data_IF_858265766462
#
_entry.id   IF_858265766462
#
_cell.length_a   1.000
_cell.length_b   1.000
_cell.length_c   1.000
_cell.angle_alpha   90.00
_cell.angle_beta   90.00
_cell.angle_gamma   90.00
#
_symmetry.space_group_name_H-M   'P 1'
#
loop_
_entity.id
_entity.type
_entity.pdbx_description
1 polymer ?
#
# COMPACT_ATOMS: atom_id res chain seq x y z
N UNK A 1 7.35 6.47 -3.59
CA UNK A 1 6.22 5.84 -2.28
C UNK A 1 5.74 4.45 -3.13
N UNK A 2 5.41 4.12 -4.41
CA UNK A 2 5.42 2.69 -5.04
C UNK A 2 6.43 2.00 -4.06
N UNK A 3 8.07 2.26 -4.59
CA UNK A 3 9.06 0.86 -3.89
C UNK A 3 8.82 1.06 -2.47
N UNK A 4 8.21 1.60 -1.81
CA UNK A 4 8.13 1.37 -0.22
C UNK A 4 6.72 0.68 -0.02
N UNK A 5 5.84 0.47 -1.04
CA UNK A 5 4.72 -0.12 -0.41
C UNK A 5 4.46 -1.41 -1.31
N UNK A 6 5.66 -1.58 -1.97
CA UNK A 6 6.00 -3.15 -2.71
C UNK A 6 6.77 -3.96 -1.51
N UNK A 7 7.87 -3.10 -1.01
CA UNK A 7 8.31 -3.45 0.36
C UNK A 7 7.72 -4.10 1.08
N UNK A 8 6.21 -2.95 1.82
CA UNK A 8 5.80 -3.35 2.44
C UNK A 8 4.79 -4.63 2.38
N UNK A 9 4.07 -5.13 1.07
CA UNK A 9 3.53 -6.07 0.44
C UNK A 9 4.40 -7.56 0.64
N UNK A 10 6.06 -7.15 0.26
CA UNK A 10 7.27 -8.30 0.45
C UNK A 10 7.16 -8.80 1.70
N UNK A 11 7.15 -7.72 2.42
CA UNK A 11 7.25 -8.09 4.59
C UNK A 11 5.65 -8.55 4.59
N UNK A 12 4.71 -8.61 4.37
CA UNK A 12 3.48 -9.20 5.10
C UNK A 12 3.67 -10.38 4.10
N UNK A 13 4.41 -10.82 2.88
CA UNK A 13 4.29 -12.05 2.51
C UNK A 13 4.79 -12.77 3.53
N UNK A 14 6.20 -12.30 3.69
CA UNK A 14 7.15 -13.21 4.05
C UNK A 14 6.97 -13.32 5.78
N UNK A 15 6.35 -12.47 6.15
CA UNK A 15 6.79 -12.51 7.75
C UNK A 15 5.61 -12.53 7.74
N UNK A 16 4.12 -13.93 8.30
CA UNK A 16 3.25 -13.89 8.49
C UNK A 16 2.47 -13.94 10.30
N UNK A 17 1.59 -13.08 10.07
CA UNK A 17 0.80 -12.76 11.93
C UNK A 17 0.91 -13.72 12.35
N UNK A 18 1.16 -14.91 12.25
CA UNK A 18 1.48 -16.07 13.39
C UNK A 18 2.79 -15.98 13.71
N UNK A 19 3.95 -16.01 13.16
CA UNK A 19 5.45 -16.13 13.58
C UNK A 19 5.77 -14.62 14.45
N UNK A 20 6.05 -13.44 13.07
CA UNK A 20 6.75 -12.38 13.04
C UNK A 20 5.62 -11.08 12.85
N UNK A 21 4.76 -11.31 14.01
CA UNK A 21 3.81 -10.26 13.88
C UNK A 21 4.55 -8.16 13.73
N UNK A 22 5.14 -8.32 14.63
CA UNK A 22 5.74 -6.71 14.83
C UNK A 22 6.32 -6.48 12.90
N UNK A 23 6.78 -7.21 12.68
CA UNK A 23 7.38 -6.97 11.13
C UNK A 23 5.91 -7.52 10.21
N UNK A 24 5.20 -8.08 10.17
CA UNK A 24 4.17 -8.08 9.68
C UNK A 24 3.27 -6.86 9.69
N UNK A 25 2.80 -6.34 10.92
CA UNK A 25 2.56 -4.88 11.08
C UNK A 25 2.88 -3.82 10.44
N UNK A 26 4.56 -3.64 10.44
CA UNK A 26 5.28 -2.41 9.69
C UNK A 26 4.92 -2.86 8.12
N UNK A 27 5.35 -4.03 7.51
CA UNK A 27 4.53 -4.79 6.29
C UNK A 27 2.75 -3.60 5.75
N UNK A 28 2.19 -4.25 6.95
CA UNK A 28 0.77 -4.14 6.37
C UNK A 28 0.53 -2.29 6.26
N UNK A 29 1.74 -1.50 7.40
CA UNK A 29 1.16 -0.19 7.12
C UNK A 29 2.04 0.63 6.08
N UNK A 30 3.07 0.12 6.00
CA UNK A 30 3.47 0.52 4.39
C UNK A 30 2.60 -0.05 3.79
N UNK A 31 2.20 -1.25 3.05
CA UNK A 31 1.53 -1.59 1.90
C UNK A 31 0.29 -0.89 2.23
N UNK A 32 -0.53 -0.90 3.22
CA UNK A 32 -1.85 0.17 3.06
C UNK A 32 -1.85 1.15 3.13
N UNK A 33 -1.24 1.98 4.13
CA UNK A 33 -1.30 3.09 4.46
C UNK A 33 -0.22 4.25 3.41
N UNK A 34 0.62 3.83 3.22
CA UNK A 34 1.84 4.55 2.16
C UNK A 34 1.27 4.34 0.73
N UNK A 35 0.50 2.59 0.56
CA UNK A 35 -0.24 2.68 -0.62
C UNK A 35 -1.46 3.38 -0.95
N UNK A 36 -1.91 3.51 -0.03
CA UNK A 36 -3.35 4.57 -0.14
C UNK A 36 -2.77 6.25 -0.47
N UNK A 37 -2.03 6.70 -0.17
CA UNK A 37 -1.19 8.09 -0.24
C UNK A 37 -0.31 7.90 -1.55
N UNK A 38 -0.41 6.65 -2.14
CA UNK A 38 0.34 6.50 -3.33
C UNK A 38 -0.78 6.44 -4.55
N UNK A 39 -2.01 6.02 -4.22
CA UNK A 39 -3.25 5.93 -4.96
C UNK A 39 -4.09 7.40 -4.65
N UNK A 40 -3.65 8.41 -4.09
CA UNK A 40 -4.25 9.98 -4.14
C UNK A 40 -3.31 10.55 -5.06
N UNK A 41 -2.28 10.36 -4.77
CA UNK A 41 -1.04 11.47 -5.35
C UNK A 41 -0.88 10.78 -7.09
N UNK A 42 -0.57 9.27 -7.20
CA UNK A 42 -0.48 9.08 -8.40
C UNK A 42 -2.35 9.19 -9.68
N UNK A 43 -2.91 9.73 -8.58
CA UNK A 43 -4.95 10.01 -8.90
C UNK A 43 -4.08 11.34 -9.74
N UNK A 44 -4.22 11.89 -8.66
CA UNK A 44 -3.73 14.07 -8.98
C UNK A 44 -2.79 13.99 -10.19
N UNK A 45 -1.53 13.08 -9.97
CA UNK A 45 -0.88 13.42 -11.25
C UNK A 45 -1.37 12.62 -13.05
N UNK A 46 -2.60 11.89 -12.81
CA UNK A 46 -2.54 11.31 -13.89
C UNK A 46 -3.56 12.35 -14.03
N UNK A 47 -4.87 13.43 -13.71
CA UNK A 47 -5.06 14.63 -14.01
C UNK A 47 -4.67 15.58 -14.88
N UNK A 48 -2.94 15.95 -14.80
CA UNK A 48 -2.11 16.25 -14.72
C UNK A 48 -1.51 16.24 -15.84
N UNK A 49 -1.62 15.19 -16.03
CA UNK A 49 -0.35 14.55 -17.64
C UNK A 49 -1.37 13.96 -18.72
N UNK A 50 -3.01 14.89 -19.47
CA UNK A 50 -3.76 14.35 -20.09
C UNK A 50 -3.40 13.86 -21.45
N UNK A 51 -1.84 13.90 -22.06
CA UNK A 51 -1.42 14.08 -23.17
C UNK A 51 -0.70 12.46 -23.26
N UNK A 52 -0.41 11.91 -21.64
CA UNK A 52 0.10 10.45 -21.47
C UNK A 52 -0.36 9.20 -22.53
N UNK A 53 -0.04 8.58 -23.77
CA UNK A 53 -0.75 7.63 -24.28
C UNK A 53 -0.97 6.56 -23.32
N UNK A 54 -2.87 6.26 -23.70
CA UNK A 54 -2.82 5.64 -22.10
C UNK A 54 -3.89 5.69 -21.66
N UNK A 55 -3.60 7.05 -20.82
CA UNK A 55 -4.41 7.83 -19.96
C UNK A 55 -5.30 8.86 -20.37
N UNK A 56 -6.71 8.16 -20.28
CA UNK A 56 -7.58 8.94 -20.21
C UNK A 56 -8.62 9.57 -19.41
N UNK A 57 -9.68 10.16 -19.24
CA UNK A 57 -10.35 10.72 -18.68
C UNK A 57 -11.03 10.08 -18.11
N UNK A 58 -11.61 8.83 -18.40
CA UNK A 58 -12.29 7.99 -17.70
C UNK A 58 -11.50 7.13 -17.44
N UNK A 59 -9.68 6.41 -17.59
CA UNK A 59 -9.27 6.00 -16.42
C UNK A 59 -8.77 6.74 -15.42
N UNK A 60 -8.86 8.10 -15.05
CA UNK A 60 -8.21 9.03 -14.50
C UNK A 60 -9.82 8.61 -13.18
N UNK A 61 -10.99 9.07 -14.15
CA UNK A 61 -12.11 9.03 -13.16
C UNK A 61 -12.18 7.83 -12.18
N UNK A 62 -12.09 6.56 -12.83
CA UNK A 62 -11.68 5.21 -12.44
C UNK A 62 -10.93 5.57 -11.22
N UNK A 63 -9.44 5.35 -11.67
CA UNK A 63 -9.17 6.10 -10.33
C UNK A 63 -8.86 6.71 -8.60
N UNK A 64 -9.89 8.05 -9.07
CA UNK A 64 -10.67 8.39 -8.48
C UNK A 64 -11.43 7.88 -7.22
N UNK A 65 -12.26 6.99 -8.22
CA UNK A 65 -13.60 5.97 -7.36
C UNK A 65 -12.66 5.29 -6.67
N UNK A 66 -11.65 4.48 -6.68
CA UNK A 66 -11.14 3.01 -6.72
C UNK A 66 -10.32 3.77 -5.69
N UNK A 67 -9.20 4.92 -5.47
CA UNK A 67 -8.50 5.89 -4.13
C UNK A 67 -9.76 6.11 -2.71
N UNK A 68 -10.55 7.07 -3.59
CA UNK A 68 -11.68 7.16 -2.72
C UNK A 68 -12.08 5.89 -1.35
N UNK A 69 -12.35 4.95 -2.61
CA UNK A 69 -13.08 3.49 -2.15
C UNK A 69 -12.20 2.75 -0.63
N UNK A 70 -10.92 3.01 -1.44
CA UNK A 70 -9.74 2.09 -0.98
C UNK A 70 -9.15 3.10 0.65
N UNK A 71 -9.63 4.79 0.48
CA UNK A 71 -9.49 5.53 1.83
C UNK A 71 -10.38 5.03 2.67
N UNK A 72 -11.85 4.64 1.88
CA UNK A 72 -12.93 4.66 3.44
C UNK A 72 -12.85 3.25 3.93
N UNK A 73 -12.26 1.72 3.27
CA UNK A 73 -12.06 0.66 3.74
C UNK A 73 -10.63 0.96 4.23
N UNK A 74 -9.39 1.59 4.36
CA UNK A 74 -8.73 1.52 5.20
C UNK A 74 -9.16 2.25 6.49
N UNK A 75 -10.17 3.25 6.37
CA UNK A 75 -10.86 3.82 7.43
C UNK A 75 -11.34 2.64 8.59
N UNK A 76 -12.32 1.75 7.95
CA UNK A 76 -12.83 1.06 8.22
C UNK A 76 -11.98 -0.14 9.09
N UNK A 77 -10.57 -0.41 8.22
CA UNK A 77 -9.88 -1.53 9.05
C UNK A 77 -9.34 -0.71 9.95
N UNK A 78 -9.40 0.48 10.46
CA UNK A 78 -8.64 0.99 12.10
C UNK A 78 -9.98 1.32 13.08
N UNK A 79 -10.88 1.22 12.77
CA UNK A 79 -12.19 1.60 13.28
C UNK A 79 -13.27 0.14 13.60
N UNK A 80 -13.49 -1.05 12.94
CA UNK A 80 -14.20 -2.02 13.42
C UNK A 80 -13.51 -2.96 14.50
N UNK A 81 -12.11 -3.21 14.52
CA UNK A 81 -11.69 -3.68 15.42
C UNK A 81 -11.37 -3.63 16.72
N UNK A 82 -11.45 -1.75 16.65
CA UNK A 82 -11.64 -1.22 18.03
C UNK A 82 -12.78 -1.06 18.55
N UNK A 83 -14.00 -0.95 17.51
CA UNK A 83 -15.54 -1.55 18.18
C UNK A 83 -15.53 -2.95 18.80
N UNK A 84 -15.52 -4.19 17.84
CA UNK A 84 -15.45 -5.20 18.23
C UNK A 84 -14.53 -5.61 19.34
N UNK A 85 -13.62 -5.19 19.48
CA UNK A 85 -12.38 -5.09 20.99
C UNK A 85 -13.45 -4.44 22.51
N UNK A 86 -14.45 -3.40 21.89
CA UNK A 86 -15.03 -2.66 23.12
C UNK A 86 -16.15 -3.45 23.47
N UNK A 87 -16.63 -3.90 22.60
CA UNK A 87 -18.06 -5.54 23.15
C UNK A 87 -17.30 -6.49 23.31
N UNK A 88 -16.14 -7.40 22.98
CA UNK A 88 -15.19 -8.10 23.71
C UNK A 88 -15.65 -8.77 25.21
N UNK A 89 -16.18 -9.91 25.26
CA UNK A 89 -16.97 -10.14 26.59
C UNK A 89 -15.61 -10.92 27.54
N UNK A 90 -16.32 -10.46 29.01
CA UNK A 90 -15.06 -9.91 30.19
C UNK A 90 -14.11 -11.38 30.40
N UNK A 91 -14.08 -12.47 29.59
CA UNK A 91 -13.93 -13.71 29.77
C UNK A 91 -12.06 -13.66 28.39
N UNK A 92 -12.69 -12.69 27.68
CA UNK A 92 -11.59 -12.56 26.57
C UNK A 92 -10.49 -11.44 27.67
N UNK A 93 -9.99 -11.69 28.29
CA UNK A 93 -8.51 -10.69 28.90
C UNK A 93 -7.79 -9.85 27.68
N UNK A 94 -8.54 -9.00 27.13
CA UNK A 94 -7.98 -7.87 26.28
C UNK A 94 -7.10 -6.95 27.76
N UNK A 95 -6.06 -7.64 27.82
CA UNK A 95 -5.44 -7.38 29.05
C UNK A 95 -5.24 -5.32 29.35
N UNK A 96 -5.56 -4.74 30.41
CA UNK A 96 -5.55 -3.97 31.01
C UNK A 96 -4.76 -2.57 30.48
N UNK A 97 -4.42 -2.28 28.83
CA UNK A 97 -4.03 -1.75 28.44
C UNK A 97 -4.60 -0.62 27.66
N UNK A 98 -6.19 -0.86 27.12
CA UNK A 98 -6.86 -0.94 26.71
C UNK A 98 -8.17 0.10 26.85
N UNK A 99 -7.81 0.58 28.50
CA UNK A 99 -8.65 1.56 29.49
C UNK A 99 -7.51 2.21 29.53
N UNK A 100 -7.85 3.78 29.85
CA UNK A 100 -6.55 4.40 30.67
C UNK A 100 -7.24 4.03 31.87
N UNK A 101 -5.59 3.81 32.52
CA UNK A 101 -4.87 3.58 33.55
C UNK A 101 -3.80 4.57 34.30
N UNK A 102 -3.87 5.98 35.01
CA UNK A 102 -2.91 6.79 35.60
C UNK A 102 -1.21 5.82 35.72
N UNK A 103 -0.57 6.03 34.46
CA UNK A 103 1.10 5.57 34.92
C UNK A 103 1.43 4.52 33.94
N UNK A 104 0.74 4.26 33.00
CA UNK A 104 1.09 3.25 32.24
C UNK A 104 1.06 3.85 30.61
N UNK A 105 2.03 3.77 29.97
CA UNK A 105 2.66 4.42 28.48
C UNK A 105 1.31 3.78 27.74
N UNK A 106 0.79 4.55 27.22
CA UNK A 106 -0.42 4.30 26.07
C UNK A 106 -0.10 4.76 24.46
N UNK A 107 -0.18 3.47 23.95
CA UNK A 107 -0.47 3.64 22.39
C UNK A 107 -1.02 3.88 21.61
N UNK A 108 -1.21 5.09 20.60
CA UNK A 108 -3.00 5.19 19.61
C UNK A 108 -3.48 3.86 19.76
N UNK A 109 -4.73 3.68 19.78
CA UNK A 109 -6.10 2.81 19.87
C UNK A 109 -6.05 1.63 19.06
N UNK A 110 -5.63 2.13 17.93
CA UNK A 110 -5.98 1.66 16.56
C UNK A 110 -4.93 0.57 16.56
N UNK A 111 -3.72 1.04 16.52
CA UNK A 111 -2.41 0.17 16.55
C UNK A 111 -2.64 -1.27 17.32
N UNK A 112 -2.80 -0.61 18.98
CA UNK A 112 -2.70 -1.60 19.98
C UNK A 112 -4.05 -2.21 20.12
N UNK A 113 -5.24 -1.81 19.37
CA UNK A 113 -6.34 -2.64 19.05
C UNK A 113 -5.85 -3.44 18.11
N UNK A 114 -5.29 -3.70 17.19
CA UNK A 114 -4.63 -4.30 16.10
C UNK A 114 -3.59 -5.50 16.86
N UNK A 115 -2.60 -5.23 17.85
CA UNK A 115 -1.81 -5.70 18.58
C UNK A 115 -2.44 -6.62 19.43
N UNK A 116 -3.65 -6.77 20.11
CA UNK A 116 -4.93 -7.38 20.80
C UNK A 116 -5.31 -8.25 19.84
N UNK A 117 -5.28 -8.30 18.92
CA UNK A 117 -5.71 -9.49 18.77
C UNK A 117 -4.69 -10.91 18.51
N UNK A 118 -3.18 -10.58 19.01
CA UNK A 118 -2.05 -11.54 18.94
C UNK A 118 -1.93 -11.78 20.71
N UNK A 119 -2.44 -11.60 21.42
CA UNK A 119 -2.84 -11.82 23.10
C UNK A 119 -4.02 -12.83 22.97
N UNK A 120 -3.76 -14.11 22.85
CA UNK A 120 -4.74 -15.38 22.76
C UNK A 120 -4.82 -15.18 24.60
N UNK A 121 -6.61 -15.11 24.67
CA UNK A 121 -6.74 -15.77 26.48
C UNK A 121 -6.02 -16.98 26.28
N UNK A 122 -5.42 -17.28 27.45
CA UNK A 122 -4.64 -18.65 27.80
C UNK A 122 -5.98 -19.51 28.28
N UNK A 123 -6.66 -20.53 27.28
CA UNK A 123 -7.13 -21.38 27.52
C UNK A 123 -8.21 -21.63 26.53
N UNK A 124 -8.84 -20.78 25.52
CA UNK A 124 -9.74 -20.54 24.95
C UNK A 124 -9.36 -21.35 23.55
N UNK A 125 -10.28 -22.50 22.76
CA UNK A 125 -10.01 -22.61 21.01
C UNK A 125 -10.53 -21.41 20.20
N UNK A 126 -10.16 -21.65 19.22
CA UNK A 126 -9.89 -20.42 18.25
C UNK A 126 -11.48 -20.12 17.68
N UNK A 127 -11.99 -21.53 17.78
CA UNK A 127 -13.95 -21.83 17.35
C UNK A 127 -14.31 -20.79 18.33
N UNK A 128 -14.32 -20.47 19.73
CA UNK A 128 -14.96 -19.78 20.44
C UNK A 128 -15.35 -18.77 20.30
N UNK A 129 -14.01 -17.79 19.49
CA UNK A 129 -13.82 -16.31 19.18
C UNK A 129 -14.77 -16.04 18.08
N UNK A 130 -15.30 -17.14 17.14
CA UNK A 130 -15.70 -16.52 15.91
C UNK A 130 -17.21 -17.12 16.02
N UNK A 131 -17.93 -17.52 16.97
CA UNK A 131 -18.93 -18.11 17.17
C UNK A 131 -19.92 -16.65 17.13
N UNK A 132 -20.81 -16.96 16.19
CA UNK A 132 -21.81 -15.49 15.82
C UNK A 132 -22.84 -15.33 17.19
N UNK A 133 -22.70 -16.01 18.29
CA UNK A 133 -23.29 -15.79 19.52
C UNK A 133 -22.17 -14.83 20.58
N UNK A 134 -21.40 -14.52 19.62
CA UNK A 134 -20.43 -13.83 20.89
C UNK A 134 -20.47 -12.05 20.60
N UNK A 135 -20.19 -11.36 21.52
CA UNK A 135 -20.97 -10.01 21.10
C UNK A 135 -19.74 -9.52 20.68
N UNK A 136 -19.51 -8.45 19.56
CA UNK A 136 -18.56 -8.12 18.73
C UNK A 136 -17.78 -8.70 17.16
N UNK A 137 -18.93 -10.01 16.89
CA UNK A 137 -18.93 -10.49 16.17
C UNK A 137 -18.88 -10.33 14.73
N UNK A 138 -19.92 -9.46 14.03
CA UNK A 138 -20.12 -8.37 12.85
C UNK A 138 -18.91 -7.66 12.59
N UNK A 139 -18.51 -6.67 13.49
CA UNK A 139 -17.35 -5.94 13.59
C UNK A 139 -16.39 -6.95 13.01
N UNK A 140 -15.79 -8.37 13.73
CA UNK A 140 -14.82 -8.57 13.75
C UNK A 140 -14.94 -9.25 11.88
N UNK A 141 -16.15 -9.72 11.44
CA UNK A 141 -16.26 -9.99 9.69
C UNK A 141 -16.35 -9.11 9.11
N UNK A 142 -16.89 -7.61 9.43
CA UNK A 142 -16.84 -6.59 8.88
C UNK A 142 -15.39 -6.20 8.64
N UNK A 143 -15.03 -6.04 9.58
CA UNK A 143 -13.22 -6.04 10.24
C UNK A 143 -12.31 -6.62 8.58
N UNK A 144 -12.31 -8.18 8.98
CA UNK A 144 -11.63 -9.01 7.82
C UNK A 144 -12.11 -9.05 6.48
N UNK A 145 -13.23 -8.67 5.91
CA UNK A 145 -14.16 -8.36 4.87
C UNK A 145 -13.12 -6.96 4.39
N UNK A 146 -13.50 -6.29 5.08
CA UNK A 146 -12.62 -4.39 4.79
C UNK A 146 -11.17 -4.55 4.61
N UNK A 147 -10.44 -5.69 4.69
CA UNK A 147 -9.16 -5.66 4.77
C UNK A 147 -8.70 -6.60 3.61
N UNK A 148 -9.71 -7.36 2.76
CA UNK A 148 -9.21 -8.27 2.41
C UNK A 148 -10.00 -7.37 0.67
N UNK A 149 -10.79 -6.61 0.88
CA UNK A 149 -10.91 -5.15 0.08
C UNK A 149 -10.54 -4.53 -0.29
N UNK A 150 -9.45 -3.95 0.68
CA UNK A 150 -8.40 -3.29 0.74
C UNK A 150 -7.27 -3.11 -0.24
N UNK A 151 -7.08 -4.72 0.23
CA UNK A 151 -5.81 -5.42 -0.83
C UNK A 151 -6.27 -5.67 -2.29
N UNK A 152 -7.77 -5.85 -2.50
CA UNK A 152 -8.01 -6.25 -3.82
C UNK A 152 -8.12 -4.80 -4.60
N UNK A 153 -9.08 -3.64 -3.80
CA UNK A 153 -8.74 -2.10 -4.70
C UNK A 153 -7.63 -1.74 -4.68
N UNK A 154 -6.46 -2.33 -4.68
CA UNK A 154 -5.18 -1.80 -4.38
C UNK A 154 -4.75 -2.09 -5.88
N UNK A 155 -4.68 -3.50 -5.63
CA UNK A 155 -4.32 -4.25 -6.88
C UNK A 155 -5.29 -4.22 -8.48
N UNK A 156 -6.64 -3.81 -8.20
CA UNK A 156 -7.21 -2.98 -9.13
C UNK A 156 -6.86 -2.04 -9.84
N UNK A 157 -6.39 -0.52 -8.76
CA UNK A 157 -5.18 0.51 -8.79
C UNK A 157 -4.44 -0.28 -9.94
N UNK A 158 -3.72 -0.81 -9.21
CA UNK A 158 -2.28 -0.96 -10.29
C UNK A 158 -2.68 -1.80 -11.57
N UNK A 159 -3.14 -2.61 -11.88
CA UNK A 159 -3.81 -2.86 -12.70
C UNK A 159 -4.44 -1.70 -13.76
N UNK A 160 -5.26 -0.65 -13.27
CA UNK A 160 -5.26 0.46 -14.27
C UNK A 160 -3.90 0.82 -14.87
N UNK A 161 -3.00 0.91 -14.63
CA UNK A 161 -1.13 1.09 -15.23
C UNK A 161 -1.03 0.63 -16.21
N UNK A 162 -1.87 -0.51 -16.76
CA UNK A 162 -1.66 -1.50 -18.04
C UNK A 162 -1.78 -1.14 -19.03
N UNK A 163 -2.52 -0.36 -19.20
CA UNK A 163 -2.46 1.36 -20.53
C UNK A 163 -1.49 1.71 -21.18
N UNK A 164 -0.93 2.11 -20.11
CA UNK A 164 -0.14 3.21 -20.11
C UNK A 164 1.60 2.33 -20.36
N UNK A 165 1.56 1.58 -19.52
CA UNK A 165 2.51 0.30 -19.42
C UNK A 165 2.64 -0.17 -21.20
N UNK A 166 1.89 -0.37 -22.04
CA UNK A 166 1.75 -0.90 -23.26
C UNK A 166 2.33 0.48 -23.96
N UNK A 167 2.14 1.45 -23.94
CA UNK A 167 2.94 2.51 -24.95
C UNK A 167 3.86 3.21 -24.63
N UNK A 168 4.89 2.52 -23.32
CA UNK A 168 6.57 3.07 -23.44
C UNK A 168 7.31 1.87 -24.52
N UNK A 169 7.63 2.99 -25.44
CA UNK A 169 8.60 1.96 -25.86
C UNK A 169 9.74 2.55 -25.92
N UNK A 170 11.20 2.09 -25.22
CA UNK A 170 12.35 2.10 -24.67
C UNK A 170 13.05 2.38 -26.35
N UNK A 171 13.31 3.79 -26.86
CA UNK A 171 13.87 4.06 -27.31
C UNK A 171 15.34 3.63 -27.25
N UNK A 172 16.62 3.12 -27.97
CA UNK A 172 17.86 2.71 -27.75
C UNK A 172 18.49 4.35 -27.93
N UNK A 173 19.15 4.54 -27.02
CA UNK A 173 20.32 5.79 -26.77
C UNK A 173 21.35 5.52 -28.06
N UNK A 174 21.22 5.98 -29.28
CA UNK A 174 22.30 6.22 -30.32
C UNK A 174 23.58 7.06 -29.77
N UNK A 175 24.61 6.16 -29.71
CA UNK A 175 25.83 6.70 -29.09
C UNK A 175 26.94 6.78 -30.84
N UNK A 176 26.58 7.73 -31.40
CA UNK A 176 27.86 8.45 -31.92
C UNK A 176 29.15 8.35 -31.22
N UNK A 177 30.26 7.71 -31.99
CA UNK A 177 31.28 7.54 -31.75
C UNK A 177 31.68 9.08 -32.48
N UNK A 178 32.17 9.97 -31.51
CA UNK A 178 32.86 11.31 -32.03
C UNK A 178 34.22 10.85 -32.45
N UNK A 179 34.43 10.20 -34.19
CA UNK A 179 35.73 10.28 -34.43
C UNK A 179 36.49 11.30 -34.86
N UNK A 180 37.33 11.77 -33.85
CA UNK A 180 38.08 12.90 -34.09
C UNK A 180 39.17 12.85 -35.45
N UNK A 181 39.50 11.48 -35.87
CA UNK A 181 40.65 12.02 -37.04
C UNK A 181 40.05 11.91 -38.33
N UNK A 182 38.72 12.48 -38.27
CA UNK A 182 38.17 13.07 -39.48
C UNK A 182 37.93 15.07 -39.73
N UNK A 183 38.21 14.73 -38.14
CA UNK A 183 38.25 16.75 -38.17
C UNK A 183 39.52 17.08 -38.16
N UNK A 184 40.82 16.45 -37.97
CA UNK A 184 42.33 16.29 -38.23
C UNK A 184 42.11 16.12 -39.86
N UNK A 185 41.92 15.52 -40.57
CA UNK A 185 42.01 15.33 -41.81
C UNK A 185 41.65 16.37 -42.70
N UNK A 186 40.16 17.01 -42.63
CA UNK A 186 39.59 18.21 -43.11
C UNK A 186 40.18 19.31 -42.82
N UNK A 187 40.84 19.48 -41.56
CA UNK A 187 41.25 20.75 -41.32
C UNK A 187 42.52 20.74 -42.20
N UNK A 188 43.36 19.55 -42.28
CA UNK A 188 44.63 19.77 -43.20
C UNK A 188 44.04 19.86 -44.85
N UNK A 189 43.12 19.31 -45.34
CA UNK A 189 42.54 19.74 -46.54
C UNK A 189 42.23 21.23 -46.94
N UNK A 190 41.33 21.46 -45.87
CA UNK A 190 41.57 23.09 -45.53
C UNK A 190 42.53 24.15 -46.19
N UNK A 191 43.65 23.67 -45.23
CA UNK A 191 44.97 24.46 -45.27
C UNK A 191 45.70 24.64 -46.63
N UNK A 192 45.52 23.41 -47.07
CA UNK A 192 46.52 23.08 -48.47
C UNK A 192 45.98 23.78 -49.82
N UNK A 193 44.37 23.66 -49.61
CA UNK A 193 43.83 24.76 -50.81
C UNK A 193 43.80 25.89 -50.63
N UNK A 194 44.73 27.27 -49.40
CA UNK A 194 44.69 28.30 -49.26
C UNK A 194 46.02 28.91 -49.58
N UNK A 195 46.99 28.13 -49.66
CA UNK A 195 48.35 28.04 -49.87
C UNK A 195 48.52 28.21 -51.90
#
# INVERSE_FOLDING_TARGET
MGITAALGISLVGNFQETNVIVIHLIGALLAFVVGSIYCWIQTGMSFKMPDLPGNSVIVCRIRTVISVLTFIFIIMLFIFPTLSNQQAPSWVNVTDNTYWKPGKPHFPVGIFSLLSKLKKPKGESNLDYWNPSVPGYGFRITSTVSEWLVALLIVIFLATFYKEFRYFKLEKPTCSVHDRTKVVSVEQTGNEQSA
#
